data_IF_443235879828
#
_entry.id   IF_443235879828
#
_cell.length_a   1.000
_cell.length_b   1.000
_cell.length_c   1.000
_cell.angle_alpha   90.00
_cell.angle_beta   90.00
_cell.angle_gamma   90.00
#
_symmetry.space_group_name_H-M   'P 1'
#
loop_
_entity.id
_entity.type
_entity.pdbx_description
1 polymer ?
#
# COMPACT_ATOMS: atom_id res chain seq x y z
N UNK A 1 12.64 5.27 2.74
CA UNK A 1 11.89 5.00 3.54
C UNK A 1 9.74 4.53 2.51
N UNK A 2 9.02 3.51 2.74
CA UNK A 2 7.94 2.98 2.23
C UNK A 2 7.08 3.34 3.44
N UNK A 3 5.87 4.57 3.06
CA UNK A 3 5.12 4.74 3.87
C UNK A 3 3.74 4.40 3.16
N UNK A 4 2.89 3.60 4.11
CA UNK A 4 1.18 3.59 3.86
C UNK A 4 0.40 4.94 4.21
N UNK A 5 -0.25 4.95 2.93
CA UNK A 5 -1.12 5.95 3.75
C UNK A 5 -2.47 5.67 3.11
N UNK A 6 -3.12 6.01 4.21
CA UNK A 6 -4.60 5.07 4.04
C UNK A 6 -5.45 6.05 5.12
N UNK A 7 -6.79 6.50 4.83
CA UNK A 7 -7.86 7.16 5.23
C UNK A 7 -9.37 6.21 4.97
N UNK A 8 -10.53 7.16 5.31
CA UNK A 8 -11.82 6.72 5.56
C UNK A 8 -11.72 5.25 5.76
N UNK A 9 -11.34 4.27 7.13
CA UNK A 9 -11.58 2.99 7.52
C UNK A 9 -13.01 2.94 7.97
N UNK A 10 -13.27 3.84 8.88
CA UNK A 10 -14.93 3.23 9.06
C UNK A 10 -15.61 2.57 9.32
N UNK A 11 -14.72 2.03 10.39
CA UNK A 11 -14.97 0.77 11.36
C UNK A 11 -14.75 -0.40 10.34
N UNK A 12 -13.90 -0.76 9.43
CA UNK A 12 -13.23 -2.07 8.73
C UNK A 12 -11.79 -1.00 8.05
N UNK A 13 -10.88 -2.29 9.25
CA UNK A 13 -9.48 -1.85 8.55
C UNK A 13 -9.71 -3.79 7.67
N UNK A 14 -9.35 -4.05 6.31
CA UNK A 14 -9.18 -4.71 5.69
C UNK A 14 -8.07 -5.43 5.81
N UNK A 15 -7.68 -7.08 5.61
CA UNK A 15 -6.92 -8.14 5.90
C UNK A 15 -5.62 -7.40 4.25
N UNK A 16 -6.13 -6.82 3.43
CA UNK A 16 -5.49 -6.45 2.28
C UNK A 16 -4.34 -5.49 2.93
N UNK A 17 -5.08 -4.66 3.31
CA UNK A 17 -4.63 -3.06 4.13
C UNK A 17 -3.89 -3.46 4.56
N UNK A 18 -3.99 -4.37 5.97
CA UNK A 18 -2.45 -4.85 6.69
C UNK A 18 -1.80 -5.62 6.52
N UNK A 19 -1.88 -6.25 5.03
CA UNK A 19 -0.72 -6.84 4.52
C UNK A 19 0.52 -5.92 3.87
N UNK A 20 -0.55 -4.55 3.14
CA UNK A 20 0.14 -4.44 2.56
C UNK A 20 1.11 -3.10 3.08
N UNK A 21 0.48 -2.59 4.71
CA UNK A 21 1.05 -1.84 5.81
C UNK A 21 2.20 -2.75 6.13
N UNK A 22 2.36 -3.85 6.35
CA UNK A 22 3.37 -4.66 7.15
C UNK A 22 4.74 -4.60 5.95
N UNK A 23 4.69 -4.77 4.86
CA UNK A 23 5.76 -4.39 3.63
C UNK A 23 5.80 -2.74 3.77
N UNK A 24 5.55 -1.86 5.11
CA UNK A 24 6.29 -0.06 4.63
C UNK A 24 6.58 -0.45 6.40
N UNK A 25 7.52 0.94 6.07
CA UNK A 25 8.13 1.40 7.34
C UNK A 25 7.20 2.18 8.43
N UNK A 26 6.13 3.07 7.77
CA UNK A 26 5.30 3.81 8.36
C UNK A 26 3.69 3.48 8.02
N UNK A 27 2.99 4.12 8.85
CA UNK A 27 1.80 4.45 8.22
C UNK A 27 1.21 6.34 8.23
N UNK A 28 0.22 6.69 7.63
CA UNK A 28 0.18 7.43 7.44
C UNK A 28 -1.84 7.47 7.51
N UNK A 29 -2.54 7.85 8.79
CA UNK A 29 -4.07 7.79 8.28
C UNK A 29 -4.48 8.95 8.31
N UNK A 30 -5.45 9.59 7.31
CA UNK A 30 -6.36 10.97 7.31
C UNK A 30 -7.11 11.20 7.98
N UNK A 31 -7.64 10.73 9.15
CA UNK A 31 -8.96 10.47 9.73
C UNK A 31 -9.97 9.51 9.44
N UNK A 32 -11.35 9.24 9.79
CA UNK A 32 -12.19 8.59 9.54
C UNK A 32 -11.87 7.01 9.86
N UNK A 33 -11.28 6.88 11.26
CA UNK A 33 -10.95 5.37 11.63
C UNK A 33 -12.19 4.66 12.43
N UNK A 34 -13.41 5.61 12.93
CA UNK A 34 -14.62 5.27 13.36
C UNK A 34 -13.82 4.93 14.48
N UNK A 35 -13.61 3.50 14.94
CA UNK A 35 -13.29 2.93 16.20
C UNK A 35 -12.21 2.86 17.00
N UNK A 36 -11.82 3.00 18.19
CA UNK A 36 -10.56 2.84 19.20
C UNK A 36 -10.01 1.16 18.66
N UNK A 37 -10.68 0.71 18.85
CA UNK A 37 -9.78 -1.20 18.51
C UNK A 37 -9.38 -0.92 16.84
N UNK A 38 -9.57 -0.37 15.63
CA UNK A 38 -8.88 0.33 14.48
C UNK A 38 -7.63 0.95 14.99
N UNK A 39 -7.95 2.22 15.78
CA UNK A 39 -6.48 2.61 16.39
C UNK A 39 -5.29 2.10 16.54
N UNK A 40 -5.83 1.22 17.77
CA UNK A 40 -5.02 0.47 18.60
C UNK A 40 -4.33 -0.68 17.87
N UNK A 41 -5.25 -1.24 16.57
CA UNK A 41 -4.24 -2.03 15.79
C UNK A 41 -3.16 -1.34 14.91
N UNK A 42 -3.58 -0.47 14.19
CA UNK A 42 -3.21 0.60 13.71
C UNK A 42 -1.50 0.97 14.21
N UNK A 43 -1.89 1.18 15.64
CA UNK A 43 -0.32 1.58 16.05
C UNK A 43 0.46 0.20 16.72
N UNK A 44 -0.12 -0.67 16.52
CA UNK A 44 0.52 -2.02 16.81
C UNK A 44 1.32 -2.45 15.87
N UNK A 45 1.14 -2.21 14.73
CA UNK A 45 1.81 -2.36 13.17
C UNK A 45 3.36 -1.91 12.99
N UNK A 46 3.01 -0.58 13.05
CA UNK A 46 4.20 0.26 12.75
C UNK A 46 3.96 1.74 13.33
N UNK A 47 4.87 2.61 13.63
CA UNK A 47 4.90 4.24 13.42
C UNK A 47 3.51 4.65 13.02
N UNK A 48 2.92 5.55 13.77
CA UNK A 48 1.07 5.58 12.95
C UNK A 48 1.73 7.61 13.22
N UNK A 49 1.10 7.85 11.61
CA UNK A 49 0.62 9.33 11.43
C UNK A 49 -1.25 9.64 11.58
N UNK A 50 -1.41 10.23 12.86
CA UNK A 50 -2.89 9.99 12.26
C UNK A 50 -3.31 11.28 12.84
N UNK A 51 -4.70 11.88 11.94
CA UNK A 51 -5.33 12.96 12.59
C UNK A 51 -6.80 12.43 12.63
N UNK A 52 -7.47 13.24 13.60
CA UNK A 52 -9.18 13.21 13.69
C UNK A 52 -9.87 13.54 12.18
N UNK A 53 -10.64 12.65 11.91
CA UNK A 53 -11.75 13.12 11.02
C UNK A 53 -13.58 13.12 11.23
N UNK A 54 -13.73 13.12 10.57
CA UNK A 54 -15.68 14.12 11.21
C UNK A 54 -16.45 12.89 11.58
N UNK A 55 -15.98 11.40 11.43
CA UNK A 55 -16.69 10.52 11.67
C UNK A 55 -15.92 9.72 12.88
N UNK A 56 -15.02 10.08 13.50
CA UNK A 56 -13.73 9.89 14.96
C UNK A 56 -14.83 10.85 16.24
N UNK A 57 -15.51 9.83 16.47
CA UNK A 57 -16.12 10.01 17.80
C UNK A 57 -14.89 10.34 19.10
N UNK A 58 -16.08 10.23 20.37
CA UNK A 58 -15.79 10.80 21.79
C UNK A 58 -13.92 10.22 22.08
N UNK A 59 -13.58 8.81 21.70
CA UNK A 59 -12.88 8.42 21.58
C UNK A 59 -11.36 9.10 21.44
N UNK A 60 -11.64 9.50 20.34
CA UNK A 60 -10.51 10.44 19.36
C UNK A 60 -10.75 11.71 19.78
N UNK A 61 -10.90 12.13 20.40
CA UNK A 61 -10.88 13.62 20.90
C UNK A 61 -9.50 13.94 21.41
N UNK A 62 -8.34 13.59 21.98
CA UNK A 62 -7.12 13.56 21.58
C UNK A 62 -6.00 13.67 20.23
N UNK A 63 -6.83 13.23 19.41
CA UNK A 63 -5.75 13.18 18.04
C UNK A 63 -5.94 14.68 17.76
N UNK A 64 -4.92 15.04 16.76
CA UNK A 64 -5.26 16.16 16.30
C UNK A 64 -5.50 16.44 15.37
N UNK A 65 -7.07 17.48 15.15
CA UNK A 65 -7.23 17.99 13.75
C UNK A 65 -6.18 17.98 12.58
N UNK A 66 -5.06 18.67 12.96
CA UNK A 66 -3.81 18.50 11.79
C UNK A 66 -2.56 17.96 12.18
N UNK A 67 -1.95 17.24 11.78
CA UNK A 67 -0.36 17.49 12.14
C UNK A 67 0.58 17.71 11.00
N UNK A 68 2.06 18.26 11.28
CA UNK A 68 3.16 18.63 10.88
C UNK A 68 4.23 17.68 10.96
N UNK A 69 5.14 16.89 10.62
CA UNK A 69 6.10 16.16 10.66
C UNK A 69 6.96 15.94 9.65
N UNK A 70 7.78 15.27 9.43
CA UNK A 70 8.49 15.14 8.58
C UNK A 70 9.32 13.38 8.68
N UNK A 71 9.31 13.01 7.29
CA UNK A 71 10.10 11.92 7.07
C UNK A 71 11.10 11.71 6.09
N UNK A 72 12.37 11.13 6.39
CA UNK A 72 13.57 11.25 5.29
C UNK A 72 13.42 12.37 4.77
N UNK A 73 13.47 13.87 5.65
CA UNK A 73 13.77 15.03 5.32
C UNK A 73 12.41 15.41 4.34
N UNK A 74 11.01 15.18 4.15
CA UNK A 74 10.26 15.21 3.43
C UNK A 74 9.16 16.14 4.34
N UNK A 75 9.09 17.28 4.41
CA UNK A 75 7.98 17.92 4.78
C UNK A 75 6.43 17.36 4.81
N UNK A 76 5.77 17.14 5.62
CA UNK A 76 4.17 16.62 5.23
C UNK A 76 3.48 17.27 6.49
N UNK A 77 2.46 17.64 5.45
CA UNK A 77 1.34 17.94 6.27
C UNK A 77 0.07 17.23 6.19
N UNK A 78 -0.52 17.02 7.33
CA UNK A 78 -1.48 15.51 7.58
C UNK A 78 -3.34 16.32 7.70
N UNK A 79 -3.51 16.10 7.50
CA UNK A 79 -5.12 17.30 7.57
C UNK A 79 -6.42 15.97 7.11
N UNK A 80 -7.54 15.76 7.70
CA UNK A 80 -8.37 15.02 7.07
C UNK A 80 -9.41 15.50 6.16
N UNK A 81 -9.88 16.71 6.27
CA UNK A 81 -10.67 17.37 4.51
C UNK A 81 -9.82 18.60 4.34
N UNK A 82 -9.56 18.50 3.62
CA UNK A 82 -8.79 19.81 2.20
C UNK A 82 -9.68 21.32 2.69
N UNK A 83 -10.98 20.97 2.94
CA UNK A 83 -11.62 22.19 3.16
C UNK A 83 -11.07 23.23 4.35
N UNK A 84 -11.02 22.61 5.13
CA UNK A 84 -10.32 23.07 6.67
C UNK A 84 -8.97 23.15 6.62
N UNK A 85 -8.24 23.69 5.81
CA UNK A 85 -6.97 24.14 5.65
C UNK A 85 -7.15 25.70 5.29
N UNK A 86 -6.38 25.87 6.91
CA UNK A 86 -6.32 27.74 6.48
C UNK A 86 -4.89 27.84 6.11
N UNK A 87 -3.84 27.41 6.40
CA UNK A 87 -2.32 27.07 6.30
C UNK A 87 -1.85 25.76 6.29
N UNK A 88 -0.93 25.60 4.99
CA UNK A 88 0.22 24.22 5.09
C UNK A 88 1.39 24.61 5.64
N UNK A 89 2.04 25.62 5.17
CA UNK A 89 3.37 26.21 5.35
C UNK A 89 3.84 26.23 4.21
N UNK A 90 4.77 26.84 3.92
CA UNK A 90 5.88 26.91 2.79
C UNK A 90 6.80 26.12 2.57
N UNK A 91 7.50 25.29 3.03
CA UNK A 91 8.29 24.52 3.19
C UNK A 91 7.68 23.33 3.13
N UNK A 92 5.89 22.66 3.53
CA UNK A 92 5.59 21.49 2.66
C UNK A 92 5.72 20.85 1.08
N UNK A 93 5.86 19.64 1.52
CA UNK A 93 6.48 18.93 0.00
C UNK A 93 5.21 18.01 -0.40
N UNK A 94 4.36 17.36 0.87
CA UNK A 94 3.81 16.37 0.86
C UNK A 94 2.37 17.00 1.64
N UNK A 95 1.21 16.91 1.15
CA UNK A 95 -0.36 16.70 1.81
C UNK A 95 -0.98 16.18 1.60
N UNK A 96 -1.43 15.68 2.67
CA UNK A 96 -2.06 13.89 2.57
C UNK A 96 -3.37 14.55 3.40
N UNK A 97 -4.45 14.06 2.92
CA UNK A 97 -6.20 14.67 3.23
C UNK A 97 -7.06 13.28 2.31
N UNK A 98 -8.08 13.17 3.23
CA UNK A 98 -9.50 12.11 3.38
C UNK A 98 -10.28 12.84 2.69
N UNK A 99 -11.69 12.35 3.74
CA UNK A 99 -13.03 13.01 3.81
C UNK A 99 -13.84 12.94 2.32
N UNK A 100 -13.30 12.82 1.16
CA UNK A 100 -13.69 12.36 0.03
C UNK A 100 -14.09 11.20 -0.67
N UNK A 101 -13.20 9.88 -0.29
CA UNK A 101 -13.02 8.93 -0.46
C UNK A 101 -12.57 8.93 -2.05
N UNK A 102 -12.47 9.60 -2.51
CA UNK A 102 -11.64 9.36 -4.22
C UNK A 102 -10.42 9.81 -3.85
N UNK A 103 -10.04 8.83 -4.26
CA UNK A 103 -8.46 8.91 -4.92
C UNK A 103 -7.98 10.01 -5.85
N UNK A 104 -6.47 10.98 -5.46
CA UNK A 104 -6.50 12.33 -5.98
C UNK A 104 -4.60 12.24 -5.68
N UNK A 105 -4.09 12.56 -6.61
CA UNK A 105 -2.94 12.95 -6.78
C UNK A 105 -2.39 13.74 -7.51
N UNK A 106 -2.13 15.08 -6.76
CA UNK A 106 -2.23 16.24 -8.12
C UNK A 106 -0.80 16.95 -7.48
N UNK A 107 0.29 17.40 -8.31
CA UNK A 107 1.32 18.28 -8.21
C UNK A 107 1.25 19.29 -8.30
N UNK A 108 1.52 20.51 -7.70
CA UNK A 108 1.43 21.97 -8.39
C UNK A 108 2.44 22.47 -7.50
N UNK A 109 3.15 23.73 -8.01
CA UNK A 109 4.33 24.50 -7.58
C UNK A 109 5.17 23.43 -6.62
N UNK A 110 5.81 22.36 -7.08
CA UNK A 110 6.75 21.45 -6.14
C UNK A 110 6.18 20.60 -4.81
N UNK A 111 4.83 20.51 -5.19
CA UNK A 111 4.32 20.12 -3.43
C UNK A 111 3.27 19.12 -4.28
N UNK A 112 3.42 17.62 -3.89
CA UNK A 112 2.12 16.41 -3.97
C UNK A 112 1.12 16.88 -3.03
N UNK A 113 -0.08 16.99 -3.61
CA UNK A 113 -1.22 17.33 -2.78
C UNK A 113 -2.32 15.35 -3.06
N UNK A 114 -2.29 14.42 -1.63
CA UNK A 114 -2.29 13.17 -1.99
C UNK A 114 -3.49 12.77 -0.88
N UNK A 115 -4.73 12.52 -1.71
CA UNK A 115 -6.09 11.69 -1.23
C UNK A 115 -5.69 10.25 -1.48
N UNK A 116 -5.89 9.25 -0.67
CA UNK A 116 -5.14 8.00 -0.83
C UNK A 116 -6.34 7.13 -0.91
N UNK A 117 -7.73 7.69 -1.34
CA UNK A 117 -9.24 7.37 -1.49
C UNK A 117 -9.41 6.68 -0.08
N UNK A 118 -10.42 5.38 -0.01
CA UNK A 118 -10.70 5.02 0.88
C UNK A 118 -10.52 3.43 1.23
N UNK A 119 -9.82 2.99 2.25
CA UNK A 119 -9.37 1.33 2.61
C UNK A 119 -10.56 0.41 3.10
N UNK A 120 -11.47 1.36 4.06
CA UNK A 120 -12.74 0.68 4.45
C UNK A 120 -13.71 0.10 3.64
N UNK A 121 -14.98 0.99 4.41
CA UNK A 121 -16.30 0.27 3.92
C UNK A 121 -16.21 1.31 2.65
N UNK A 122 -16.48 0.66 1.85
CA UNK A 122 -16.99 1.15 0.17
C UNK A 122 -18.37 2.54 0.20
N UNK A 123 -17.96 3.41 -0.05
CA UNK A 123 -19.05 4.78 -0.44
C UNK A 123 -19.36 4.47 -1.58
N UNK A 124 -20.72 4.96 -1.93
CA UNK A 124 -21.21 4.94 -3.55
C UNK A 124 -20.43 3.52 -4.37
N UNK A 125 -20.25 4.01 -5.37
CA UNK A 125 -18.96 3.54 -6.76
C UNK A 125 -18.20 3.60 -6.69
N UNK A 126 -17.29 4.20 -5.35
CA UNK A 126 -16.03 4.36 -5.80
C UNK A 126 -14.54 3.38 -5.57
N UNK A 127 -13.74 3.51 -6.19
CA UNK A 127 -12.64 2.54 -5.66
C UNK A 127 -12.47 2.21 -4.49
N UNK A 128 -12.13 0.99 -3.83
CA UNK A 128 -11.34 0.86 -2.59
C UNK A 128 -9.84 0.84 -2.74
N UNK A 129 -9.40 2.15 -2.51
CA UNK A 129 -7.78 2.42 -2.53
C UNK A 129 -6.97 2.70 -1.41
N UNK A 130 -6.02 2.74 -1.22
CA UNK A 130 -4.60 3.58 -0.50
C UNK A 130 -3.65 3.49 -1.62
N UNK A 131 -2.46 3.97 -1.02
CA UNK A 131 -1.56 4.86 -1.62
C UNK A 131 -0.16 4.01 -0.95
N UNK A 132 1.24 3.84 -1.37
CA UNK A 132 2.12 3.58 -1.13
C UNK A 132 3.30 5.30 -1.22
N UNK A 133 3.83 5.43 -0.75
CA UNK A 133 4.78 7.19 -0.90
C UNK A 133 6.27 6.48 -0.45
N UNK A 134 7.22 6.56 -1.74
CA UNK A 134 8.61 5.96 -1.45
C UNK A 134 9.08 7.49 -1.11
N UNK A 135 9.76 7.80 0.07
CA UNK A 135 11.02 8.67 0.40
C UNK A 135 11.97 8.33 0.25
N UNK A 136 12.59 9.26 -0.14
CA UNK A 136 14.63 9.25 -0.46
C UNK A 136 15.38 10.40 -0.35
N UNK A 137 16.02 10.91 0.39
CA UNK A 137 16.80 11.73 0.13
C UNK A 137 16.33 13.34 0.49
N UNK A 138 14.84 13.18 0.69
CA UNK A 138 14.49 14.57 1.39
C UNK A 138 13.72 14.87 -0.01
N UNK A 139 13.28 13.85 -0.85
CA UNK A 139 12.63 13.85 -2.22
C UNK A 139 10.87 12.93 -1.80
N UNK A 140 10.26 12.91 -2.35
CA UNK A 140 9.06 11.80 -2.51
C UNK A 140 9.23 11.20 -4.32
N UNK A 141 10.07 10.30 -4.09
CA UNK A 141 10.81 9.37 -4.74
C UNK A 141 9.33 8.29 -5.55
N UNK A 142 8.39 8.32 -5.11
CA UNK A 142 6.82 7.63 -5.90
C UNK A 142 5.96 7.81 -4.98
N UNK A 143 4.60 7.68 -5.67
CA UNK A 143 3.25 7.39 -5.31
C UNK A 143 2.88 6.37 -5.76
N UNK A 144 2.70 5.42 -5.36
CA UNK A 144 1.79 4.25 -5.95
C UNK A 144 0.43 4.12 -5.33
N UNK A 145 -0.52 4.29 -6.24
CA UNK A 145 -1.93 3.52 -5.72
C UNK A 145 -2.34 2.51 -5.84
N UNK A 146 -2.97 1.84 -5.07
CA UNK A 146 -2.88 0.76 -5.14
C UNK A 146 -4.76 0.66 -5.00
N UNK A 147 -5.44 -0.18 -5.67
CA UNK A 147 -6.48 -0.64 -5.83
C UNK A 147 -6.96 -2.03 -4.66
N UNK A 148 -7.99 -1.72 -3.94
CA UNK A 148 -7.88 -3.19 -2.81
C UNK A 148 -8.85 -3.46 -3.58
N UNK A 149 -9.96 -3.56 -4.64
CA UNK A 149 -10.63 -4.59 -5.54
C UNK A 149 -10.48 -5.46 -6.23
N UNK A 150 -8.96 -4.77 -6.87
CA UNK A 150 -8.49 -6.50 -7.32
C UNK A 150 -7.57 -7.11 -6.68
N UNK A 151 -7.38 -6.89 -5.41
CA UNK A 151 -6.56 -7.96 -4.74
C UNK A 151 -7.91 -8.79 -4.34
N UNK A 152 -8.43 -9.61 -5.29
CA UNK A 152 -8.88 -10.83 -5.33
C UNK A 152 -8.55 -11.33 -3.64
N UNK A 153 -8.66 -11.14 -2.57
CA UNK A 153 -8.84 -12.02 -1.52
C UNK A 153 -10.61 -12.04 -1.14
N UNK A 154 -10.47 -13.16 -0.71
CA UNK A 154 -12.16 -13.68 -0.01
C UNK A 154 -13.53 -13.77 -0.68
N UNK A 155 -13.61 -13.89 -1.89
CA UNK A 155 -14.45 -14.89 -2.73
C UNK A 155 -14.10 -15.88 -3.52
N UNK A 156 -13.26 -16.88 -3.07
CA UNK A 156 -13.64 -18.29 -3.25
C UNK A 156 -12.59 -18.96 -2.34
N UNK A 157 -12.85 -19.43 -1.01
CA UNK A 157 -12.33 -20.47 -0.23
C UNK A 157 -12.79 -20.85 0.80
N UNK A 158 -14.52 -21.58 0.15
CA UNK A 158 -15.04 -22.99 0.48
C UNK A 158 -13.75 -23.76 0.11
N UNK A 159 -13.44 -24.28 1.46
CA UNK A 159 -12.16 -25.78 0.63
C UNK A 159 -12.45 -26.65 0.11
N UNK A 160 -12.33 -26.27 -1.52
CA UNK A 160 -12.77 -27.34 -2.53
C UNK A 160 -11.26 -27.86 -2.19
N UNK A 161 -11.03 -29.62 -2.06
CA UNK A 161 -9.68 -29.89 -2.11
C UNK A 161 -8.93 -29.91 -3.37
N UNK A 162 -7.73 -29.45 -3.68
CA UNK A 162 -6.83 -29.10 -4.79
C UNK A 162 -5.37 -28.93 -4.17
N UNK A 163 -4.12 -29.74 -4.46
CA UNK A 163 -3.34 -29.97 -3.45
C UNK A 163 -2.08 -28.20 -3.54
N UNK A 164 -1.50 -28.15 -2.34
CA UNK A 164 -0.67 -27.25 -2.64
C UNK A 164 0.56 -27.83 -3.69
N UNK A 165 0.49 -26.36 -4.64
CA UNK A 165 0.96 -26.38 -5.96
C UNK A 165 2.96 -26.01 -5.09
N UNK A 166 3.33 -26.44 -5.52
CA UNK A 166 5.04 -27.21 -5.17
C UNK A 166 5.84 -25.88 -5.34
N UNK A 167 6.76 -24.83 -5.10
CA UNK A 167 7.87 -24.19 -5.56
C UNK A 167 8.59 -24.85 -6.55
N UNK A 168 8.46 -24.64 -7.69
CA UNK A 168 9.05 -24.74 -9.16
C UNK A 168 10.92 -25.10 -8.16
N UNK A 169 11.30 -26.33 -9.08
CA UNK A 169 12.48 -27.00 -8.94
C UNK A 169 13.42 -25.57 -9.03
N UNK A 170 14.76 -25.50 -8.42
CA UNK A 170 16.44 -24.69 -8.15
C UNK A 170 16.35 -24.54 -9.98
N UNK A 171 16.33 -25.43 -10.52
CA UNK A 171 16.68 -25.42 -11.79
C UNK A 171 15.87 -24.91 -13.22
N UNK A 172 14.33 -24.73 -12.67
CA UNK A 172 13.51 -24.12 -13.05
C UNK A 172 12.92 -22.85 -12.87
N UNK A 173 13.45 -22.53 -11.78
CA UNK A 173 13.15 -21.06 -11.44
C UNK A 173 13.24 -19.78 -12.26
N UNK A 174 14.81 -19.79 -13.01
CA UNK A 174 14.70 -18.95 -13.73
C UNK A 174 13.75 -18.86 -15.20
N UNK A 175 13.58 -19.98 -15.63
CA UNK A 175 12.40 -19.92 -16.77
C UNK A 175 11.07 -19.94 -16.49
N UNK A 176 10.68 -20.27 -15.46
CA UNK A 176 9.25 -19.86 -14.39
C UNK A 176 9.35 -18.05 -14.34
N UNK A 177 10.28 -17.54 -13.55
CA UNK A 177 10.72 -16.06 -13.53
C UNK A 177 10.06 -15.32 -15.35
N UNK A 178 11.56 -15.77 -16.12
CA UNK A 178 11.06 -15.70 -17.07
C UNK A 178 9.63 -15.77 -18.16
N UNK A 179 8.65 -16.70 -17.74
CA UNK A 179 7.11 -17.01 -17.69
C UNK A 179 6.70 -15.21 -17.24
N UNK A 180 6.62 -15.01 -16.01
CA UNK A 180 6.12 -14.47 -15.51
C UNK A 180 6.41 -12.88 -16.06
N UNK A 181 7.76 -12.44 -16.49
CA UNK A 181 7.71 -11.34 -16.93
C UNK A 181 7.02 -11.03 -18.37
N UNK A 182 7.37 -12.30 -19.49
CA UNK A 182 6.48 -12.66 -20.26
C UNK A 182 4.75 -12.04 -20.29
N UNK A 183 4.55 -12.63 -19.01
CA UNK A 183 3.23 -11.94 -18.33
C UNK A 183 3.08 -10.78 -17.77
N UNK A 184 3.52 -10.11 -17.39
CA UNK A 184 3.86 -8.86 -16.90
C UNK A 184 3.44 -7.99 -17.92
N UNK A 185 4.78 -8.36 -19.19
CA UNK A 185 4.24 -7.62 -20.11
C UNK A 185 3.05 -7.29 -21.21
N UNK A 186 2.85 -9.06 -20.80
CA UNK A 186 1.29 -8.63 -21.75
C UNK A 186 0.01 -7.82 -20.40
N UNK A 187 0.30 -7.86 -19.59
CA UNK A 187 -0.85 -7.02 -18.38
C UNK A 187 -1.75 -8.42 -18.08
N UNK A 188 -0.67 -9.51 -17.72
CA UNK A 188 -1.56 -10.25 -16.76
C UNK A 188 -1.51 -10.30 -15.28
N UNK A 189 -2.60 -10.61 -14.60
CA UNK A 189 -2.27 -10.61 -13.31
C UNK A 189 -1.88 -11.34 -12.70
N UNK A 190 -1.29 -11.42 -11.37
CA UNK A 190 -1.09 -12.53 -10.46
C UNK A 190 -1.35 -14.00 -10.45
N UNK A 191 -2.78 -13.81 -10.39
CA UNK A 191 -3.79 -14.95 -10.01
C UNK A 191 -3.70 -15.71 -11.77
N UNK A 192 -4.19 -14.75 -12.86
CA UNK A 192 -3.60 -15.86 -14.05
C UNK A 192 -2.15 -15.76 -14.77
N UNK A 193 -1.34 -15.55 -13.99
CA UNK A 193 -0.11 -15.97 -14.32
C UNK A 193 0.21 -17.50 -13.18
N UNK A 194 -0.22 -17.17 -12.39
CA UNK A 194 -0.04 -18.70 -11.35
C UNK A 194 -0.87 -19.52 -11.82
N UNK A 195 -2.09 -19.23 -12.03
CA UNK A 195 -3.24 -20.71 -12.79
C UNK A 195 -2.12 -20.84 -13.73
N UNK A 196 -2.01 -19.87 -15.07
CA UNK A 196 -1.35 -20.38 -16.27
C UNK A 196 -0.36 -21.17 -16.15
N UNK A 197 0.38 -20.85 -15.52
CA UNK A 197 2.08 -21.85 -15.12
C UNK A 197 2.17 -22.74 -13.90
N UNK A 198 0.56 -22.72 -13.47
CA UNK A 198 0.85 -23.96 -12.01
C UNK A 198 2.31 -23.12 -11.21
N UNK A 199 2.11 -22.05 -10.85
CA UNK A 199 3.40 -21.35 -9.91
C UNK A 199 2.29 -21.03 -8.82
N UNK A 200 3.19 -21.23 -7.41
CA UNK A 200 2.57 -20.82 -6.49
C UNK A 200 2.45 -19.13 -6.26
N UNK A 201 1.47 -18.46 -5.63
CA UNK A 201 1.14 -17.13 -6.30
C UNK A 201 1.73 -16.34 -5.10
N UNK A 202 2.81 -16.79 -4.58
CA UNK A 202 3.72 -15.76 -3.36
C UNK A 202 4.90 -16.36 -4.43
N UNK A 203 5.30 -16.74 -4.98
CA UNK A 203 6.31 -17.18 -5.83
C UNK A 203 6.05 -16.04 -7.01
N UNK A 204 4.92 -15.80 -7.64
CA UNK A 204 4.80 -14.97 -8.54
C UNK A 204 4.63 -13.23 -8.32
N UNK A 205 4.64 -13.01 -7.14
CA UNK A 205 4.18 -11.97 -6.52
C UNK A 205 5.32 -11.93 -6.22
N UNK A 206 5.90 -12.56 -5.66
CA UNK A 206 7.58 -12.00 -5.20
C UNK A 206 8.43 -11.45 -7.02
N UNK A 207 8.20 -12.05 -7.36
CA UNK A 207 8.92 -11.99 -8.78
C UNK A 207 8.47 -10.39 -9.83
N UNK A 208 7.37 -10.50 -9.33
CA UNK A 208 6.71 -8.91 -9.86
C UNK A 208 6.99 -7.95 -9.06
N UNK A 209 6.97 -8.10 -7.42
CA UNK A 209 7.56 -7.57 -6.67
C UNK A 209 8.69 -6.81 -6.81
N UNK A 210 9.89 -7.48 -7.85
CA UNK A 210 11.38 -7.43 -7.88
C UNK A 210 11.13 -6.70 -9.05
N UNK A 211 10.67 -7.26 -10.22
CA UNK A 211 10.58 -6.37 -11.30
C UNK A 211 10.11 -5.17 -11.23
N UNK A 212 9.14 -4.57 -10.68
CA UNK A 212 8.30 -3.83 -10.48
C UNK A 212 9.91 -2.08 -9.80
N UNK A 213 9.95 -3.17 -8.54
CA UNK A 213 11.10 -2.41 -8.06
C UNK A 213 12.48 -2.10 -8.64
N UNK A 214 12.80 -2.67 -10.03
CA UNK A 214 14.10 -2.47 -10.75
C UNK A 214 14.01 -3.16 -12.02
N UNK A 215 13.47 -1.92 -12.45
CA UNK A 215 12.58 -1.80 -13.99
C UNK A 215 14.02 -1.97 -14.61
N UNK A 216 14.20 -3.03 -15.92
CA UNK A 216 15.20 -3.52 -16.77
C UNK A 216 16.10 -5.17 -15.80
N UNK A 217 15.47 -5.25 -14.47
CA UNK A 217 16.32 -6.19 -14.26
C UNK A 217 16.10 -7.85 -15.43
N UNK A 218 17.22 -8.79 -15.09
CA UNK A 218 16.92 -10.30 -16.15
C UNK A 218 16.21 -10.97 -15.00
N UNK A 219 15.66 -11.85 -16.10
CA UNK A 219 15.00 -13.02 -14.96
C UNK A 219 16.13 -13.75 -14.11
N UNK A 220 17.68 -14.24 -14.26
CA UNK A 220 18.71 -14.19 -13.74
C UNK A 220 18.72 -12.85 -12.30
N UNK A 221 18.95 -11.88 -12.77
CA UNK A 221 18.75 -11.08 -11.51
C UNK A 221 17.90 -11.16 -10.57
N UNK A 222 16.52 -11.48 -10.96
CA UNK A 222 15.74 -11.45 -9.67
C UNK A 222 15.64 -12.56 -9.26
N UNK A 223 15.79 -13.75 -9.46
CA UNK A 223 16.68 -15.13 -8.85
C UNK A 223 17.62 -15.01 -8.18
N UNK A 224 18.24 -14.27 -8.74
CA UNK A 224 19.95 -13.86 -7.36
C UNK A 224 19.33 -13.14 -6.05
N UNK A 225 18.58 -11.93 -6.72
CA UNK A 225 18.19 -11.50 -5.17
C UNK A 225 16.91 -12.58 -4.45
N UNK A 226 16.16 -13.18 -5.12
CA UNK A 226 15.48 -14.07 -4.24
C UNK A 226 15.71 -14.84 -3.80
N UNK A 227 17.01 -15.87 -3.96
CA UNK A 227 18.24 -16.44 -3.03
C UNK A 227 18.98 -15.49 -2.15
N UNK A 228 19.29 -14.40 -1.95
CA UNK A 228 19.84 -13.28 -1.13
C UNK A 228 18.66 -12.93 0.15
N UNK A 229 17.49 -13.18 -0.49
CA UNK A 229 16.19 -12.89 0.52
C UNK A 229 16.16 -14.14 1.35
N UNK A 230 16.43 -15.17 0.55
CA UNK A 230 16.17 -16.69 1.13
C UNK A 230 16.98 -16.71 2.37
N UNK A 231 18.51 -16.16 2.02
CA UNK A 231 19.70 -16.12 2.82
C UNK A 231 19.73 -15.46 4.15
N UNK A 232 19.02 -14.55 4.13
CA UNK A 232 18.94 -13.20 4.92
C UNK A 232 17.65 -13.37 6.25
N UNK A 233 17.14 -14.20 5.84
CA UNK A 233 15.46 -14.65 6.21
C UNK A 233 15.85 -15.81 7.29
N UNK A 234 17.19 -16.66 7.70
CA UNK A 234 17.84 -17.72 8.48
C UNK A 234 18.04 -16.95 9.46
#
# INVERSE_FOLDING_TARGET
MRVAVIADTHGLLRQETVDLIGGCDAVIHAGDVDTPDIYEKLKGQKPLYLVRGNNDGGWAGQLPESLRFELEGVPIFLIHNRKDIRETGENVKLVIFGHSHKYSEEWAEGRCWLNPGSCGKRRFRLPLTMAAVTLLDGKIAAVERIDLENAEYGKNISPAAGGRESMPPEADRRKAVGRILRGMDKGETIAEMSLKWKLPQDFVEQVCRIRVTHPGVTAEGIVNKMEVNELRGR
#
